data_IF_256534982823
#
_entry.id   IF_256534982823
#
_cell.length_a   1.000
_cell.length_b   1.000
_cell.length_c   1.000
_cell.angle_alpha   90.00
_cell.angle_beta   90.00
_cell.angle_gamma   90.00
#
_symmetry.space_group_name_H-M   'P 1'
#
loop_
_entity.id
_entity.type
_entity.pdbx_description
1 polymer ?
#
# COMPACT_ATOMS: atom_id res chain seq x y z
N UNK A 1 -46.24 -13.62 -19.63
CA UNK A 1 -45.60 -12.74 -18.95
C UNK A 1 -44.24 -13.07 -20.00
N UNK A 2 -44.06 -12.17 -20.74
CA UNK A 2 -42.84 -11.85 -21.64
C UNK A 2 -41.79 -11.76 -21.14
N UNK A 3 -41.07 -12.75 -20.79
CA UNK A 3 -39.76 -12.07 -20.40
C UNK A 3 -38.86 -11.37 -20.65
N UNK A 4 -38.79 -10.74 -19.99
CA UNK A 4 -37.89 -9.13 -20.47
C UNK A 4 -36.46 -9.64 -20.69
N UNK A 5 -36.16 -9.75 -22.12
CA UNK A 5 -34.63 -10.61 -22.18
C UNK A 5 -33.69 -9.30 -22.52
N UNK A 6 -32.55 -9.80 -20.94
CA UNK A 6 -31.24 -9.07 -20.31
C UNK A 6 -30.53 -8.68 -21.99
N UNK A 7 -30.65 -7.30 -21.75
CA UNK A 7 -29.55 -6.89 -23.41
C UNK A 7 -28.26 -7.55 -23.10
N UNK A 8 -27.21 -7.73 -23.80
CA UNK A 8 -26.15 -8.96 -24.23
C UNK A 8 -25.15 -7.81 -23.22
N UNK A 9 -25.16 -6.84 -23.38
CA UNK A 9 -24.24 -5.39 -22.18
C UNK A 9 -24.18 -6.32 -20.72
N UNK A 10 -25.74 -6.41 -20.45
CA UNK A 10 -26.25 -6.84 -18.56
C UNK A 10 -26.01 -7.89 -18.59
N UNK A 11 -25.38 -8.74 -18.93
CA UNK A 11 -25.66 -10.09 -18.62
C UNK A 11 -24.49 -10.50 -17.42
N UNK A 12 -24.80 -11.32 -16.58
CA UNK A 12 -23.41 -11.55 -16.05
C UNK A 12 -22.05 -12.46 -16.23
N UNK A 13 -22.03 -12.67 -17.49
CA UNK A 13 -20.92 -13.00 -18.15
C UNK A 13 -19.51 -12.48 -17.92
N UNK A 14 -18.70 -13.12 -17.27
CA UNK A 14 -17.06 -12.48 -16.85
C UNK A 14 -16.83 -11.31 -17.83
N UNK A 15 -16.11 -11.47 -19.37
CA UNK A 15 -15.68 -10.72 -20.50
C UNK A 15 -16.71 -9.67 -20.65
N UNK A 16 -18.00 -9.82 -20.11
CA UNK A 16 -19.00 -8.33 -20.18
C UNK A 16 -19.04 -7.70 -18.61
N UNK A 17 -18.78 -8.57 -17.88
CA UNK A 17 -19.15 -8.00 -16.28
C UNK A 17 -17.69 -7.28 -15.91
N UNK A 18 -16.79 -7.54 -16.39
CA UNK A 18 -15.48 -6.87 -16.36
C UNK A 18 -15.50 -5.96 -17.16
N UNK A 19 -16.22 -5.08 -18.20
CA UNK A 19 -16.19 -4.02 -18.87
C UNK A 19 -17.73 -3.14 -17.81
N UNK A 20 -18.05 -3.64 -16.82
CA UNK A 20 -19.16 -2.47 -16.39
C UNK A 20 -18.58 -1.59 -15.51
N UNK A 21 -19.22 -0.18 -15.29
CA UNK A 21 -18.89 0.74 -15.11
C UNK A 21 -18.85 0.73 -13.48
N UNK A 22 -19.26 -0.47 -12.51
CA UNK A 22 -19.34 -0.65 -11.47
C UNK A 22 -18.13 -1.53 -10.59
N UNK A 23 -17.80 -2.46 -11.75
CA UNK A 23 -16.60 -3.00 -11.45
C UNK A 23 -15.35 -2.61 -11.71
N UNK A 24 -15.19 -2.07 -12.80
CA UNK A 24 -14.58 -0.83 -13.23
C UNK A 24 -13.82 -0.08 -12.35
N UNK A 25 -15.11 0.77 -11.49
CA UNK A 25 -14.93 1.68 -10.60
C UNK A 25 -14.43 1.20 -9.50
N UNK A 26 -14.85 -0.20 -8.87
CA UNK A 26 -13.98 -0.75 -7.56
C UNK A 26 -12.25 -0.85 -7.92
N UNK A 27 -11.90 -1.55 -9.38
CA UNK A 27 -11.05 -1.84 -9.68
C UNK A 27 -10.02 -0.51 -10.02
N UNK A 28 -10.85 0.70 -10.60
CA UNK A 28 -9.72 1.50 -10.49
C UNK A 28 -9.58 2.31 -9.62
N UNK A 29 -10.67 2.81 -8.49
CA UNK A 29 -10.29 3.19 -7.28
C UNK A 29 -9.76 1.90 -5.90
N UNK A 30 -9.63 0.91 -6.69
CA UNK A 30 -8.23 -0.05 -5.64
C UNK A 30 -6.94 -0.08 -6.62
N UNK A 31 -6.99 -0.06 -7.46
CA UNK A 31 -5.59 1.03 -8.21
C UNK A 31 -5.07 2.33 -7.65
N UNK A 32 -5.81 3.04 -7.98
CA UNK A 32 -5.18 4.35 -7.82
C UNK A 32 -5.10 4.45 -6.19
N UNK A 33 -5.66 3.83 -5.00
CA UNK A 33 -5.57 3.71 -3.62
C UNK A 33 -4.43 3.27 -3.58
N UNK A 34 -4.02 2.09 -4.16
CA UNK A 34 -2.78 1.49 -4.27
C UNK A 34 -1.26 1.89 -4.55
N UNK A 35 -1.34 3.37 -5.59
CA UNK A 35 -0.81 3.91 -6.24
C UNK A 35 -0.43 5.25 -5.33
N UNK A 36 -1.69 6.00 -4.78
CA UNK A 36 -1.38 6.97 -3.64
C UNK A 36 -0.84 5.95 -2.62
N UNK A 37 -1.11 4.92 -1.88
CA UNK A 37 -0.82 4.41 -0.77
C UNK A 37 1.14 4.28 -1.13
N UNK A 38 1.58 3.89 -2.06
CA UNK A 38 3.18 4.02 -2.39
C UNK A 38 3.23 5.45 -2.56
N UNK A 39 3.59 6.50 -2.79
CA UNK A 39 3.12 7.77 -2.96
C UNK A 39 3.53 7.69 -1.42
N UNK A 40 2.84 7.91 -0.75
CA UNK A 40 2.31 8.31 0.54
C UNK A 40 3.29 7.98 1.42
N UNK A 41 3.28 6.53 1.27
CA UNK A 41 4.54 5.48 2.52
C UNK A 41 5.90 6.19 1.90
N UNK A 42 6.52 6.19 0.71
CA UNK A 42 7.34 6.98 0.32
C UNK A 42 8.17 8.23 1.16
N UNK A 43 7.05 9.30 0.64
CA UNK A 43 6.59 10.58 1.51
C UNK A 43 6.79 10.30 2.74
N UNK A 44 6.63 9.79 3.71
CA UNK A 44 6.42 9.39 5.12
C UNK A 44 7.61 8.81 6.04
N UNK A 45 7.82 7.79 5.13
CA UNK A 45 9.11 6.79 5.35
C UNK A 45 10.03 6.59 4.52
N UNK A 46 9.67 6.58 3.34
CA UNK A 46 11.45 7.17 2.34
C UNK A 46 12.63 8.08 2.96
N UNK A 47 12.91 8.94 3.52
CA UNK A 47 13.52 9.75 4.47
C UNK A 47 14.63 9.17 5.58
N UNK A 48 15.92 9.11 5.04
CA UNK A 48 16.61 8.94 6.21
C UNK A 48 16.35 9.89 7.78
N UNK A 49 17.70 10.07 8.43
CA UNK A 49 17.41 10.53 9.73
C UNK A 49 18.29 11.50 9.20
N UNK A 50 17.76 13.06 9.27
CA UNK A 50 18.90 14.00 9.05
C UNK A 50 19.96 14.12 9.19
N UNK A 51 20.34 13.92 10.84
CA UNK A 51 21.78 13.59 11.71
C UNK A 51 22.56 12.44 10.92
N UNK A 52 22.03 11.43 10.76
CA UNK A 52 22.58 10.43 10.46
C UNK A 52 23.17 10.39 9.03
N UNK A 53 22.72 11.06 7.95
CA UNK A 53 23.42 11.66 6.61
C UNK A 53 24.30 12.44 7.05
N UNK A 54 24.70 13.44 7.55
CA UNK A 54 25.21 14.57 7.83
C UNK A 54 26.47 13.38 8.80
N UNK A 55 26.42 12.71 9.49
CA UNK A 55 27.57 11.84 10.00
C UNK A 55 28.35 10.91 8.96
N UNK A 56 28.20 11.39 7.45
CA UNK A 56 28.58 10.49 6.22
C UNK A 56 28.05 9.20 5.96
N UNK A 57 26.99 8.56 6.32
CA UNK A 57 26.40 7.50 6.24
C UNK A 57 25.73 7.77 5.03
N UNK A 58 26.19 7.11 4.18
CA UNK A 58 25.25 6.70 2.65
C UNK A 58 23.67 5.59 2.36
N UNK A 59 23.79 4.84 3.61
CA UNK A 59 22.54 4.16 2.87
C UNK A 59 22.02 3.52 4.38
N UNK A 60 20.51 4.21 4.27
CA UNK A 60 19.48 3.39 5.58
C UNK A 60 18.41 2.61 5.04
N UNK A 61 18.05 1.81 5.88
CA UNK A 61 17.11 0.57 5.44
C UNK A 61 15.51 1.63 5.31
N UNK A 62 15.12 2.56 4.38
CA UNK A 62 13.98 3.42 4.81
C UNK A 62 13.40 2.55 3.45
N UNK A 63 12.18 3.08 3.54
CA UNK A 63 10.85 2.68 2.53
C UNK A 63 11.44 3.70 0.96
N UNK A 64 12.90 3.89 0.40
CA UNK A 64 13.15 4.25 -0.88
C UNK A 64 14.10 3.29 -1.08
N UNK A 65 14.15 2.94 -2.43
CA UNK A 65 14.72 1.53 -3.16
C UNK A 65 16.28 2.06 -3.83
N UNK A 66 16.36 3.82 -4.12
CA UNK A 66 17.61 4.24 -4.67
C UNK A 66 19.11 4.29 -3.76
N UNK A 67 18.40 4.82 -2.46
CA UNK A 67 19.78 4.47 -1.93
C UNK A 67 20.38 2.66 -1.37
N UNK A 68 19.42 2.16 -1.15
CA UNK A 68 20.14 0.99 -1.39
C UNK A 68 20.63 0.62 -2.45
N UNK A 69 20.08 0.90 -3.74
CA UNK A 69 20.92 0.54 -4.88
C UNK A 69 22.39 1.01 -4.87
N UNK A 70 22.08 2.49 -5.00
CA UNK A 70 23.25 3.59 -4.82
C UNK A 70 24.51 2.53 -3.99
N UNK A 71 23.81 2.53 -2.73
CA UNK A 71 24.74 1.38 -1.84
C UNK A 71 25.77 0.36 -2.18
N UNK A 72 24.87 -0.40 -3.11
CA UNK A 72 25.32 -2.00 -4.14
C UNK A 72 26.07 -1.29 -5.05
N UNK A 73 25.63 -0.12 -5.98
CA UNK A 73 26.56 0.09 -6.93
C UNK A 73 28.71 0.70 -6.42
N UNK A 74 28.37 0.96 -5.19
CA UNK A 74 29.53 1.31 -4.74
C UNK A 74 30.24 0.33 -4.18
N UNK A 75 29.71 -1.09 -3.86
CA UNK A 75 30.25 -2.09 -3.47
C UNK A 75 31.18 -3.10 -4.48
N UNK A 76 32.56 -2.97 -3.76
CA UNK A 76 33.42 -3.78 -4.87
C UNK A 76 33.52 -5.05 -5.53
N UNK A 77 32.40 -5.54 -4.90
CA UNK A 77 31.81 -7.33 -5.36
C UNK A 77 30.80 -7.39 -5.93
N UNK A 78 30.35 -6.05 -6.68
CA UNK A 78 29.06 -6.38 -7.77
C UNK A 78 29.43 -5.25 -9.00
N UNK A 79 30.78 -4.31 -8.88
CA UNK A 79 31.66 -4.05 -10.12
C UNK A 79 32.16 -5.36 -11.09
N UNK A 80 32.38 -6.49 -10.65
CA UNK A 80 32.69 -7.16 -11.30
C UNK A 80 31.60 -8.25 -11.86
N UNK A 81 30.52 -8.04 -12.76
CA UNK A 81 29.21 -8.48 -13.18
C UNK A 81 29.48 -8.97 -14.77
N UNK A 82 28.31 -9.39 -15.15
CA UNK A 82 28.43 -10.03 -16.81
C UNK A 82 28.65 -8.75 -17.27
N UNK A 83 27.91 -8.03 -17.30
CA UNK A 83 27.28 -6.31 -17.77
C UNK A 83 29.12 -5.68 -18.15
N UNK A 84 30.03 -5.96 -17.65
CA UNK A 84 31.16 -5.57 -17.11
C UNK A 84 31.60 -3.71 -18.31
N UNK A 85 31.65 -2.73 -18.08
CA UNK A 85 31.94 -1.83 -18.76
C UNK A 85 31.23 -0.69 -18.38
N UNK A 86 30.00 -0.05 -17.80
CA UNK A 86 29.49 0.96 -17.64
C UNK A 86 28.99 1.40 -15.91
N UNK A 87 28.12 0.64 -15.43
CA UNK A 87 28.21 0.21 -13.93
C UNK A 87 28.16 -0.74 -13.34
N UNK A 88 28.26 -0.89 -11.83
CA UNK A 88 28.19 -1.70 -11.02
C UNK A 88 26.85 -2.87 -10.41
N UNK A 89 25.63 -2.61 -11.56
CA UNK A 89 24.29 -2.56 -11.47
C UNK A 89 24.10 -3.61 -12.33
N UNK A 90 23.26 -4.50 -12.41
CA UNK A 90 23.03 -5.56 -13.23
C UNK A 90 21.84 -5.23 -13.97
N UNK A 91 20.43 -4.31 -13.38
CA UNK A 91 19.54 -3.61 -13.51
C UNK A 91 19.81 -2.63 -14.05
N UNK A 92 19.24 -2.17 -15.37
CA UNK A 92 19.40 -1.12 -15.58
C UNK A 92 19.41 0.36 -14.78
N UNK A 93 19.89 1.14 -15.12
CA UNK A 93 19.56 2.32 -13.93
C UNK A 93 18.52 3.66 -14.49
N UNK A 94 18.39 3.29 -15.37
CA UNK A 94 16.87 4.12 -15.63
C UNK A 94 15.40 3.42 -15.70
N UNK A 95 15.67 1.69 -15.22
CA UNK A 95 14.75 0.84 -15.11
C UNK A 95 14.69 1.19 -13.45
N UNK A 96 15.60 0.99 -12.57
CA UNK A 96 15.22 1.52 -11.19
C UNK A 96 14.88 2.57 -10.99
N UNK A 97 15.23 3.95 -11.90
CA UNK A 97 15.18 4.75 -11.43
C UNK A 97 16.14 6.09 -10.91
N UNK A 98 17.50 5.44 -10.63
CA UNK A 98 18.86 6.05 -9.24
C UNK A 98 18.91 7.25 -10.39
N UNK A 99 18.89 7.61 -11.38
CA UNK A 99 19.17 8.81 -11.72
C UNK A 99 18.21 10.22 -11.95
N UNK A 100 16.79 9.87 -11.19
CA UNK A 100 15.43 10.30 -11.20
C UNK A 100 15.36 10.87 -9.74
N UNK A 101 14.95 11.89 -9.11
CA UNK A 101 14.58 12.27 -7.67
C UNK A 101 13.13 12.41 -7.38
N UNK A 102 13.06 12.30 -6.34
CA UNK A 102 11.50 12.56 -5.55
C UNK A 102 10.41 11.34 -6.63
N UNK A 103 9.18 11.32 -6.86
CA UNK A 103 8.29 11.18 -7.44
C UNK A 103 8.18 10.06 -9.02
N UNK A 104 9.78 10.98 -9.56
CA UNK A 104 10.07 10.48 -10.89
C UNK A 104 10.91 9.47 -10.54
N UNK A 105 12.06 9.25 -9.82
CA UNK A 105 12.40 7.75 -9.79
C UNK A 105 11.23 6.75 -9.43
N UNK A 106 10.00 6.82 -9.38
CA UNK A 106 9.36 5.49 -9.10
C UNK A 106 8.57 4.86 -10.30
N UNK A 107 8.37 6.09 -11.22
CA UNK A 107 8.07 5.77 -12.65
C UNK A 107 8.06 4.79 -13.08
N UNK A 108 9.57 4.23 -13.35
CA UNK A 108 9.71 3.41 -13.94
C UNK A 108 9.90 1.72 -13.30
N UNK A 109 10.08 2.01 -11.93
CA UNK A 109 9.57 0.61 -11.67
C UNK A 109 8.08 0.38 -11.08
N UNK A 110 7.39 1.55 -11.21
CA UNK A 110 6.09 1.67 -11.54
C UNK A 110 5.20 0.64 -13.15
N UNK A 111 6.53 1.06 -13.76
CA UNK A 111 6.17 0.54 -15.45
C UNK A 111 5.92 -0.73 -15.68
N UNK A 112 7.32 -0.87 -14.67
CA UNK A 112 7.74 -2.84 -14.41
C UNK A 112 7.15 -3.62 -13.88
N UNK A 113 6.48 -2.76 -12.96
CA UNK A 113 5.05 -3.70 -11.70
C UNK A 113 3.80 -3.66 -12.68
N UNK A 114 3.46 -2.86 -13.37
CA UNK A 114 2.34 -3.37 -14.32
C UNK A 114 2.37 -3.93 -15.73
N UNK A 115 3.63 -4.19 -16.46
CA UNK A 115 4.08 -5.06 -17.51
C UNK A 115 4.47 -6.40 -16.68
N UNK A 116 5.13 -6.34 -15.47
CA UNK A 116 4.80 -7.92 -14.50
C UNK A 116 4.05 -8.44 -14.30
N UNK A 117 3.05 -7.60 -13.58
CA UNK A 117 1.70 -7.90 -13.43
C UNK A 117 0.61 -8.41 -14.85
N UNK A 118 0.48 -7.96 -15.69
CA UNK A 118 0.09 -8.05 -17.01
C UNK A 118 0.77 -9.13 -17.87
N UNK A 119 2.17 -9.61 -17.60
CA UNK A 119 2.71 -10.78 -17.74
C UNK A 119 2.35 -11.94 -16.83
N UNK A 120 1.74 -11.69 -15.58
CA UNK A 120 1.86 -12.71 -14.99
C UNK A 120 0.08 -13.25 -14.80
N UNK A 121 -0.95 -12.27 -15.05
CA UNK A 121 -2.03 -12.57 -15.49
C UNK A 121 -2.14 -13.52 -16.59
N UNK A 122 -0.89 -13.33 -18.02
CA UNK A 122 -1.39 -14.08 -19.14
C UNK A 122 -0.14 -14.96 -18.86
N UNK A 123 0.62 -15.32 -17.88
CA UNK A 123 0.83 -16.88 -17.58
C UNK A 123 -0.29 -17.80 -16.72
N UNK A 124 -0.81 -16.85 -15.96
CA UNK A 124 -1.75 -17.92 -15.20
C UNK A 124 -2.57 -18.31 -15.72
N UNK A 125 -2.56 -17.92 -17.12
CA UNK A 125 -3.89 -18.53 -18.10
C UNK A 125 -3.04 -20.22 -19.04
N UNK A 126 -2.15 -20.24 -19.02
CA UNK A 126 -1.06 -21.76 -20.04
C UNK A 126 -1.23 -22.07 -19.35
N UNK A 127 -1.55 -22.96 -19.89
CA UNK A 127 -1.23 -24.68 -19.33
C UNK A 127 0.21 -25.46 -19.19
N UNK A 128 0.08 -26.65 -17.80
CA UNK A 128 0.67 -27.43 -17.38
C UNK A 128 1.83 -27.31 -17.83
N UNK A 129 1.99 -27.96 -18.68
CA UNK A 129 3.40 -27.91 -19.87
C UNK A 129 4.32 -26.92 -20.26
N UNK A 130 3.71 -25.46 -20.76
CA UNK A 130 4.19 -24.35 -20.74
C UNK A 130 4.84 -24.10 -18.76
N UNK A 131 4.00 -23.93 -18.40
CA UNK A 131 4.67 -23.57 -16.66
C UNK A 131 5.80 -24.21 -16.51
N UNK A 132 5.68 -25.74 -16.48
CA UNK A 132 6.91 -26.70 -16.64
C UNK A 132 7.54 -26.43 -17.01
N UNK A 133 7.57 -25.91 -18.36
CA UNK A 133 9.06 -25.53 -19.31
C UNK A 133 9.78 -24.13 -18.61
N UNK A 134 8.47 -23.15 -18.85
CA UNK A 134 9.08 -21.78 -18.38
C UNK A 134 10.20 -22.37 -16.86
N UNK A 135 9.32 -22.72 -16.15
CA UNK A 135 10.29 -22.96 -14.85
C UNK A 135 11.56 -23.96 -15.14
N UNK A 136 11.72 -24.72 -15.85
CA UNK A 136 12.93 -25.35 -16.09
C UNK A 136 13.80 -24.46 -17.09
N UNK A 137 13.30 -23.63 -17.80
CA UNK A 137 14.06 -22.76 -18.65
C UNK A 137 14.55 -21.86 -17.46
N UNK A 138 14.10 -20.78 -16.60
CA UNK A 138 14.24 -20.40 -16.12
C UNK A 138 15.65 -20.91 -15.06
N UNK A 139 15.21 -21.49 -14.39
CA UNK A 139 16.40 -22.70 -13.72
C UNK A 139 17.56 -23.28 -13.80
N UNK A 140 17.33 -23.29 -15.78
CA UNK A 140 18.64 -23.63 -16.46
C UNK A 140 19.73 -22.50 -17.25
N UNK A 141 18.06 -21.32 -17.03
CA UNK A 141 19.37 -19.95 -17.47
C UNK A 141 20.10 -19.80 -16.01
N UNK A 142 19.70 -19.48 -14.96
CA UNK A 142 20.29 -18.96 -13.64
C UNK A 142 21.40 -20.11 -13.54
N UNK A 143 21.35 -21.35 -13.95
CA UNK A 143 22.89 -22.25 -13.49
C UNK A 143 24.12 -21.90 -14.67
N UNK A 144 23.35 -21.69 -15.87
CA UNK A 144 24.05 -21.06 -17.04
C UNK A 144 24.52 -20.08 -16.68
N UNK A 145 23.83 -18.97 -16.18
CA UNK A 145 24.70 -17.86 -15.94
C UNK A 145 25.29 -17.50 -14.55
N UNK A 146 25.23 -18.57 -13.75
CA UNK A 146 26.17 -18.83 -12.81
C UNK A 146 27.61 -19.71 -13.69
N UNK A 147 27.41 -20.89 -14.18
CA UNK A 147 28.51 -21.59 -14.81
C UNK A 147 29.66 -20.98 -15.70
N UNK A 148 28.62 -20.33 -17.04
CA UNK A 148 29.14 -19.96 -18.15
C UNK A 148 30.65 -19.20 -18.07
N UNK A 149 30.24 -17.78 -17.62
CA UNK A 149 31.45 -16.53 -17.23
C UNK A 149 32.15 -17.35 -16.36
N UNK A 150 31.66 -18.01 -15.03
CA UNK A 150 32.69 -18.54 -14.02
C UNK A 150 34.19 -19.68 -15.03
N UNK A 151 33.36 -20.53 -15.64
CA UNK A 151 34.49 -21.25 -16.52
C UNK A 151 35.01 -20.70 -17.45
N UNK A 152 34.44 -19.13 -18.46
CA UNK A 152 35.27 -18.82 -19.08
C UNK A 152 36.54 -17.60 -18.46
N UNK A 153 36.47 -17.10 -17.47
CA UNK A 153 36.93 -16.55 -16.56
C UNK A 153 38.19 -17.39 -16.44
N UNK A 154 37.88 -18.52 -15.83
CA UNK A 154 39.18 -19.60 -15.33
C UNK A 154 40.04 -19.34 -16.48
N UNK A 155 39.25 -20.65 -17.71
CA UNK A 155 39.63 -20.63 -18.88
C UNK A 155 40.60 -19.93 -19.71
N UNK A 156 40.20 -18.57 -19.46
CA UNK A 156 41.52 -17.29 -20.52
C UNK A 156 42.38 -17.03 -19.74
N UNK A 157 42.30 -16.78 -18.36
CA UNK A 157 43.75 -16.81 -17.10
C UNK A 157 44.40 -18.33 -17.13
N UNK A 158 43.85 -19.70 -17.44
CA UNK A 158 44.40 -20.51 -17.52
C UNK A 158 45.47 -20.36 -18.88
N UNK A 159 45.17 -19.63 -19.92
CA UNK A 159 45.82 -18.61 -21.27
C UNK A 159 46.90 -17.71 -21.18
N UNK A 160 46.76 -17.58 -20.13
CA UNK A 160 48.20 -16.44 -19.72
C UNK A 160 48.42 -16.83 -18.89
N UNK A 161 47.80 -17.35 -17.98
CA UNK A 161 48.88 -17.36 -16.31
C UNK A 161 49.83 -19.01 -16.41
N UNK A 162 49.17 -19.82 -16.55
CA UNK A 162 48.92 -21.20 -16.51
C UNK A 162 47.84 -21.84 -15.89
N UNK A 163 48.26 -23.10 -15.27
CA UNK A 163 47.22 -23.81 -14.90
C UNK A 163 47.07 -23.40 -13.27
N UNK A 164 46.12 -22.98 -12.92
CA UNK A 164 45.51 -22.80 -11.50
C UNK A 164 44.13 -23.49 -11.13
N UNK A 165 44.55 -23.09 -9.81
CA UNK A 165 42.91 -23.92 -8.98
C UNK A 165 41.52 -22.47 -9.20
N UNK A 166 40.34 -23.05 -9.76
CA UNK A 166 39.93 -22.42 -9.88
C UNK A 166 39.42 -21.35 -8.90
N UNK A 167 39.69 -21.75 -7.55
CA UNK A 167 39.31 -21.03 -6.38
C UNK A 167 39.29 -19.51 -6.69
N UNK A 168 39.90 -18.71 -7.41
CA UNK A 168 40.70 -17.12 -7.29
C UNK A 168 38.96 -16.55 -8.24
N UNK A 169 38.85 -17.60 -8.71
CA UNK A 169 37.26 -17.05 -9.77
C UNK A 169 35.92 -17.12 -9.09
N UNK A 170 35.85 -17.53 -7.88
CA UNK A 170 34.34 -17.90 -7.12
C UNK A 170 33.04 -16.77 -7.21
N UNK A 171 33.98 -15.78 -6.67
CA UNK A 171 33.45 -14.21 -7.50
C UNK A 171 32.31 -14.50 -8.47
N UNK A 172 32.70 -14.37 -9.57
CA UNK A 172 32.22 -14.56 -10.85
C UNK A 172 30.54 -15.63 -10.71
N UNK A 173 30.43 -16.86 -9.83
CA UNK A 173 29.61 -17.71 -9.46
C UNK A 173 28.45 -17.49 -8.66
N UNK A 174 28.63 -15.78 -8.45
CA UNK A 174 27.57 -15.42 -7.24
C UNK A 174 26.78 -14.13 -8.23
N UNK A 175 27.19 -14.09 -9.06
CA UNK A 175 26.73 -12.77 -9.97
C UNK A 175 24.88 -13.10 -9.74
N UNK A 176 23.74 -14.06 -9.98
CA UNK A 176 22.97 -14.32 -9.72
C UNK A 176 22.34 -13.89 -8.32
N UNK A 177 23.67 -14.00 -7.37
CA UNK A 177 23.28 -13.30 -6.19
C UNK A 177 22.63 -12.03 -5.93
N UNK A 178 23.82 -11.21 -6.90
CA UNK A 178 23.80 -9.97 -7.29
C UNK A 178 22.89 -9.40 -7.64
N UNK A 179 22.02 -10.23 -8.30
CA UNK A 179 20.40 -9.71 -9.01
C UNK A 179 19.63 -9.80 -8.18
N UNK A 180 19.85 -11.00 -7.02
CA UNK A 180 18.87 -10.93 -6.06
C UNK A 180 18.84 -9.77 -5.27
N UNK A 181 20.00 -9.42 -4.50
CA UNK A 181 19.92 -8.30 -3.89
C UNK A 181 19.55 -6.69 -4.53
N UNK A 182 20.04 -6.64 -5.55
CA UNK A 182 19.23 -5.92 -6.05
C UNK A 182 17.99 -5.45 -6.47
N UNK A 183 17.43 -6.72 -6.47
CA UNK A 183 15.64 -7.10 -6.76
C UNK A 183 15.09 -7.08 -5.15
N UNK A 184 16.15 -7.50 -4.52
CA UNK A 184 15.59 -7.05 -3.19
C UNK A 184 15.25 -5.59 -2.65
N UNK A 185 16.22 -5.11 -2.78
CA UNK A 185 16.09 -3.74 -2.69
C UNK A 185 15.01 -2.83 -3.10
N UNK A 186 14.87 -3.37 -4.65
CA UNK A 186 13.44 -2.31 -5.44
C UNK A 186 12.24 -3.52 -5.06
N UNK A 187 12.23 -4.69 -3.96
CA UNK A 187 11.60 -5.22 -4.14
C UNK A 187 10.77 -5.13 -2.74
N UNK A 188 11.36 -4.48 -1.98
CA UNK A 188 10.99 -3.61 -0.06
C UNK A 188 10.00 -2.37 -0.90
N UNK A 189 10.22 -1.75 -2.09
CA UNK A 189 8.98 -0.60 -2.66
C UNK A 189 7.94 -1.42 -2.93
N UNK A 190 8.84 -1.98 -3.99
CA UNK A 190 7.51 -1.98 -5.27
C UNK A 190 7.00 -3.47 -4.96
N UNK A 191 7.14 -4.61 -4.04
CA UNK A 191 6.65 -6.01 -4.10
C UNK A 191 5.43 -5.83 -3.10
N UNK A 192 4.61 -5.04 -2.15
CA UNK A 192 3.41 -4.37 -2.09
C UNK A 192 2.46 -4.14 -3.10
N UNK A 193 3.11 -3.60 -4.48
CA UNK A 193 2.91 -3.19 -5.40
C UNK A 193 2.09 -3.95 -6.69
N UNK A 194 2.87 -4.40 -6.64
CA UNK A 194 3.38 -5.45 -7.52
C UNK A 194 1.96 -7.05 -7.21
N UNK A 195 2.58 -7.03 -5.32
CA UNK A 195 0.99 -7.73 -5.47
C UNK A 195 -0.48 -7.40 -5.33
N UNK A 196 -0.63 -6.33 -4.90
CA UNK A 196 -1.71 -5.70 -4.99
C UNK A 196 -2.45 -5.45 -6.45
N UNK A 197 -1.19 -5.37 -7.47
CA UNK A 197 -1.68 -5.35 -8.57
C UNK A 197 -2.34 -6.95 -9.70
N UNK A 198 -1.51 -8.06 -9.01
CA UNK A 198 -1.79 -9.31 -9.15
C UNK A 198 -3.33 -9.20 -8.10
N UNK A 199 -3.76 -8.62 -6.86
CA UNK A 199 -4.39 -9.16 -6.32
C UNK A 199 -5.92 -8.71 -7.05
N UNK A 200 -5.86 -7.40 -7.24
CA UNK A 200 -6.93 -6.54 -8.04
C UNK A 200 -7.38 -7.17 -9.06
N UNK A 201 -5.94 -7.57 -10.34
CA UNK A 201 -6.42 -8.09 -11.44
C UNK A 201 -6.47 -9.53 -12.15
N UNK A 202 -5.53 -10.42 -11.13
CA UNK A 202 -5.85 -11.72 -11.04
C UNK A 202 -6.78 -12.17 -10.13
N UNK A 203 -7.52 -11.65 -9.68
CA UNK A 203 -8.48 -11.99 -8.32
C UNK A 203 -8.24 -12.60 -7.38
N UNK A 204 -7.11 -12.30 -7.05
CA UNK A 204 -6.38 -13.17 -6.12
C UNK A 204 -6.47 -12.54 -4.20
N UNK A 205 -7.09 -13.36 -3.59
CA UNK A 205 -7.66 -12.55 -2.29
C UNK A 205 -6.05 -12.41 -1.40
N UNK A 206 -5.17 -13.61 -1.75
CA UNK A 206 -3.78 -13.80 -1.15
C UNK A 206 -2.91 -13.30 -1.30
N UNK A 207 -2.54 -12.50 -2.49
CA UNK A 207 -2.14 -11.54 -3.19
C UNK A 207 -2.38 -9.89 -2.69
N UNK A 208 -4.03 -9.56 -2.10
CA UNK A 208 -4.19 -8.57 -1.31
C UNK A 208 -3.95 -8.29 -0.39
N UNK A 209 -4.03 -9.81 0.70
CA UNK A 209 -3.77 -9.88 1.88
C UNK A 209 -2.15 -9.62 1.81
N UNK A 210 -1.45 -10.44 1.07
CA UNK A 210 0.04 -9.85 1.22
C UNK A 210 0.58 -8.41 1.37
N UNK A 211 0.06 -7.31 0.33
CA UNK A 211 0.29 -6.56 -0.10
C UNK A 211 -0.18 -5.57 1.22
N UNK A 212 -1.07 -5.52 1.64
CA UNK A 212 -1.84 -4.87 3.03
C UNK A 212 -0.50 -5.04 4.36
N UNK A 213 -0.44 -6.75 4.52
CA UNK A 213 0.38 -6.99 5.45
C UNK A 213 1.82 -5.98 5.38
N UNK A 214 2.15 -6.13 4.09
CA UNK A 214 3.99 -5.70 3.81
C UNK A 214 3.55 -4.01 4.46
N UNK A 215 2.62 -3.40 3.98
CA UNK A 215 2.32 -1.79 4.37
C UNK A 215 2.56 -2.15 6.10
N UNK A 216 1.33 -2.61 6.59
CA UNK A 216 1.40 -2.56 7.95
C UNK A 216 2.78 -3.30 8.90
N UNK A 217 3.76 -3.97 8.21
CA UNK A 217 5.26 -4.36 8.36
C UNK A 217 5.47 -2.80 8.89
N UNK A 218 5.56 -2.43 7.82
CA UNK A 218 6.63 -1.60 7.46
C UNK A 218 6.25 -0.22 8.48
N UNK A 219 4.89 0.12 8.57
CA UNK A 219 4.42 0.85 9.60
C UNK A 219 4.63 0.75 11.10
N UNK A 220 4.74 -0.81 11.22
CA UNK A 220 4.88 -1.06 12.62
C UNK A 220 6.64 -1.26 13.19
N UNK A 221 7.29 -1.86 12.04
CA UNK A 221 8.79 -1.30 12.30
C UNK A 221 9.00 0.11 12.65
N UNK A 222 8.52 1.24 11.83
CA UNK A 222 8.67 2.89 12.24
C UNK A 222 8.00 3.16 13.49
N UNK A 223 6.85 2.49 14.05
CA UNK A 223 6.05 2.28 14.85
C UNK A 223 7.34 2.35 16.34
N UNK A 224 7.67 0.48 16.02
CA UNK A 224 8.43 0.59 17.34
C UNK A 224 9.48 1.41 17.76
N UNK A 225 10.44 2.48 16.60
CA UNK A 225 11.43 3.36 16.10
C UNK A 225 10.91 4.47 17.33
N UNK A 226 9.75 4.75 17.50
CA UNK A 226 8.97 5.60 18.36
C UNK A 226 9.29 5.27 19.73
N UNK A 227 9.67 4.28 20.48
CA UNK A 227 10.26 3.96 22.17
C UNK A 227 11.91 4.21 22.66
N UNK A 228 11.99 5.04 22.76
CA UNK A 228 13.19 5.21 22.94
C UNK A 228 14.58 4.36 23.29
N UNK A 229 14.29 3.40 24.14
CA UNK A 229 14.85 2.10 24.67
C UNK A 229 15.24 1.49 23.32
N UNK A 230 14.33 1.77 22.16
CA UNK A 230 14.42 0.86 20.76
C UNK A 230 15.10 2.18 20.01
N UNK A 231 15.14 3.15 19.89
CA UNK A 231 15.56 4.03 19.30
C UNK A 231 17.23 3.88 19.71
N UNK A 232 17.37 4.46 20.87
CA UNK A 232 18.82 4.35 21.71
C UNK A 232 20.12 2.87 21.01
N UNK A 233 19.19 2.01 21.11
CA UNK A 233 19.77 0.49 20.79
C UNK A 233 19.99 0.33 19.11
N UNK A 234 19.41 1.22 18.47
CA UNK A 234 19.08 1.01 17.08
C UNK A 234 19.37 2.65 16.26
N UNK A 235 19.99 3.37 16.67
CA UNK A 235 20.21 4.77 16.63
C UNK A 235 21.15 4.45 15.50
N UNK A 236 22.01 3.84 15.14
CA UNK A 236 22.96 3.61 14.17
C UNK A 236 22.65 3.10 12.67
N UNK A 237 20.80 3.07 12.38
CA UNK A 237 20.58 2.39 11.09
C UNK A 237 20.16 3.41 10.62
N UNK A 238 19.67 5.02 10.91
CA UNK A 238 19.63 6.04 10.36
C UNK A 238 17.68 5.64 10.14
N UNK A 239 16.98 5.18 10.44
CA UNK A 239 15.79 5.22 10.29
C UNK A 239 15.13 6.28 11.01
N UNK A 240 13.88 6.89 10.93
CA UNK A 240 12.97 8.11 11.42
C UNK A 240 11.95 7.36 12.11
N UNK A 241 11.70 7.58 13.10
CA UNK A 241 10.35 6.97 13.79
C UNK A 241 9.01 7.58 13.31
N UNK A 242 7.91 7.39 13.70
CA UNK A 242 6.57 7.68 13.39
C UNK A 242 6.39 9.37 13.67
N UNK A 243 6.39 9.80 12.59
CA UNK A 243 5.96 11.29 12.75
C UNK A 243 5.12 11.75 14.17
N UNK A 244 5.84 12.37 14.58
CA UNK A 244 5.10 12.78 16.24
C UNK A 244 3.04 13.31 15.88
N UNK A 245 2.12 12.47 16.98
CA UNK A 245 1.32 13.18 16.21
C UNK A 245 0.46 14.67 17.10
N UNK A 246 1.91 14.88 17.49
CA UNK A 246 1.78 16.57 18.39
C UNK A 246 2.05 17.58 17.31
N UNK A 247 0.66 18.66 16.98
CA UNK A 247 0.88 19.47 15.89
C UNK A 247 -0.04 20.02 16.04
N UNK A 248 0.04 21.39 16.05
CA UNK A 248 -1.31 22.37 15.59
C UNK A 248 -2.15 22.11 14.88
N UNK A 249 -3.70 22.18 15.19
CA UNK A 249 -4.47 21.82 13.88
C UNK A 249 -4.57 22.52 12.76
N UNK A 250 -3.82 23.29 12.05
CA UNK A 250 -3.75 23.98 10.94
C UNK A 250 -4.56 24.01 9.73
N UNK A 251 -5.08 22.71 9.13
CA UNK A 251 -5.53 22.12 7.86
C UNK A 251 -6.90 22.04 8.09
N UNK A 252 -7.82 22.36 7.39
CA UNK A 252 -9.53 22.02 7.04
C UNK A 252 -10.35 23.16 8.15
N UNK A 253 -9.49 24.24 8.34
CA UNK A 253 -10.63 24.84 9.35
C UNK A 253 -10.27 24.47 10.63
N UNK A 254 -8.86 24.31 10.98
CA UNK A 254 -8.26 23.88 12.69
C UNK A 254 -9.23 22.55 12.89
N UNK A 255 -9.26 21.48 11.88
CA UNK A 255 -9.64 20.28 12.61
C UNK A 255 -8.46 19.38 12.37
N UNK A 256 -7.15 19.32 11.40
CA UNK A 256 -6.11 18.16 11.69
C UNK A 256 -4.89 19.16 11.55
N UNK A 257 -4.26 18.16 12.37
CA UNK A 257 -2.49 18.49 12.07
C UNK A 257 -2.20 18.13 10.93
N UNK A 258 -1.05 18.69 10.12
CA UNK A 258 -0.81 18.41 8.80
C UNK A 258 -0.10 16.53 8.92
N UNK A 259 0.50 16.51 10.49
CA UNK A 259 1.42 15.28 10.77
C UNK A 259 0.46 14.47 10.73
N UNK A 260 -0.59 14.90 11.73
CA UNK A 260 -2.04 13.44 11.88
C UNK A 260 -2.56 12.95 10.63
N UNK A 261 -2.62 14.09 9.56
CA UNK A 261 -3.32 13.41 8.09
C UNK A 261 -2.38 12.94 7.07
N UNK A 262 -1.18 13.11 7.65
CA UNK A 262 -0.32 11.90 7.27
C UNK A 262 -0.46 10.22 7.17
N UNK A 263 -0.93 9.92 8.57
CA UNK A 263 -1.19 9.02 9.57
C UNK A 263 -2.39 8.73 8.62
N UNK A 264 -3.49 9.49 8.90
CA UNK A 264 -4.62 9.34 8.37
C UNK A 264 -4.85 8.86 7.43
N UNK A 265 -4.01 9.44 6.14
CA UNK A 265 -4.15 9.39 5.00
C UNK A 265 -3.91 7.78 4.22
N UNK A 266 -2.70 7.64 4.71
CA UNK A 266 -2.36 6.10 4.95
C UNK A 266 -3.17 5.50 5.20
N UNK A 267 -3.77 5.02 6.63
CA UNK A 267 -5.05 4.64 6.99
C UNK A 267 -6.36 4.63 6.38
N UNK A 268 -6.65 5.47 5.62
CA UNK A 268 -7.91 5.60 4.68
C UNK A 268 -7.26 5.04 3.36
N UNK A 269 -6.66 4.81 3.17
CA UNK A 269 -5.97 4.37 1.67
C UNK A 269 -5.81 3.06 1.79
N UNK A 270 -5.07 2.26 2.52
CA UNK A 270 -5.26 0.86 2.70
C UNK A 270 -6.42 0.41 2.99
N UNK A 271 -6.99 1.23 3.71
CA UNK A 271 -8.84 0.85 3.75
C UNK A 271 -9.36 0.59 2.61
N UNK A 272 -9.15 1.91 1.71
CA UNK A 272 -10.09 2.03 0.68
C UNK A 272 -9.58 0.76 -0.73
N UNK A 273 -8.29 0.45 -0.04
CA UNK A 273 -7.29 -0.18 -1.49
C UNK A 273 -7.89 -1.66 -0.98
N UNK A 274 -7.94 -2.36 0.55
CA UNK A 274 -8.85 -3.58 0.78
C UNK A 274 -9.77 -3.99 0.71
N UNK A 275 -10.83 -2.83 0.80
CA UNK A 275 -11.83 -3.29 0.99
C UNK A 275 -12.75 -3.14 -0.53
N UNK A 276 -12.23 -2.32 -1.37
CA UNK A 276 -12.26 -1.84 -2.85
C UNK A 276 -11.59 -3.48 -3.66
N UNK A 277 -10.26 -3.71 -3.44
CA UNK A 277 -9.68 -4.42 -3.72
C UNK A 277 -10.72 -6.17 -3.37
N UNK A 278 -11.11 -6.34 -2.17
CA UNK A 278 -11.93 -7.51 -1.68
C UNK A 278 -13.55 -7.68 -2.15
N UNK A 279 -13.53 -6.75 -2.96
CA UNK A 279 -15.28 -5.70 -3.01
C UNK A 279 -15.23 -6.47 -4.47
N UNK A 280 -14.13 -6.18 -5.59
CA UNK A 280 -14.25 -7.01 -6.74
C UNK A 280 -14.47 -8.08 -6.88
N UNK A 281 -13.13 -8.87 -6.25
CA UNK A 281 -13.02 -9.86 -6.18
C UNK A 281 -14.15 -10.88 -5.94
N UNK A 282 -14.73 -10.89 -4.66
CA UNK A 282 -15.81 -11.36 -3.91
C UNK A 282 -16.87 -11.32 -5.19
N UNK A 283 -17.54 -10.30 -5.65
CA UNK A 283 -18.19 -9.99 -6.88
C UNK A 283 -18.16 -10.63 -7.81
N UNK A 284 -17.11 -10.51 -8.93
CA UNK A 284 -16.47 -11.51 -9.93
C UNK A 284 -16.59 -12.80 -9.45
N UNK A 285 -15.95 -13.68 -8.39
CA UNK A 285 -16.46 -14.82 -8.13
C UNK A 285 -18.02 -15.82 -7.90
N UNK A 286 -18.15 -14.38 -7.23
CA UNK A 286 -19.95 -14.88 -7.01
C UNK A 286 -20.34 -15.26 -8.38
N UNK A 287 -20.31 -14.47 -9.29
CA UNK A 287 -20.55 -14.06 -10.69
C UNK A 287 -19.90 -15.54 -11.94
N UNK A 288 -19.21 -15.95 -11.06
CA UNK A 288 -18.60 -17.38 -12.02
C UNK A 288 -19.00 -18.70 -11.26
N UNK A 289 -19.64 -18.49 -10.15
CA UNK A 289 -19.90 -19.81 -9.14
C UNK A 289 -21.66 -19.77 -9.75
N UNK A 290 -22.64 -19.02 -10.33
CA UNK A 290 -23.74 -18.66 -10.91
C UNK A 290 -23.93 -19.13 -12.24
N UNK A 291 -24.90 -20.42 -12.11
CA UNK A 291 -25.43 -21.04 -13.56
C UNK A 291 -25.41 -20.08 -14.42
N UNK A 292 -25.17 -20.50 -15.49
CA UNK A 292 -25.34 -20.00 -16.87
C UNK A 292 -26.86 -19.27 -17.16
N UNK A 293 -27.72 -20.00 -16.61
CA UNK A 293 -29.12 -19.86 -17.07
C UNK A 293 -29.38 -18.45 -16.11
N UNK A 294 -29.41 -18.69 -15.01
CA UNK A 294 -28.78 -17.20 -14.46
C UNK A 294 -28.00 -16.23 -14.46
N UNK A 295 -27.49 -16.41 -15.32
CA UNK A 295 -26.15 -14.90 -15.37
C UNK A 295 -26.91 -14.20 -16.72
N UNK A 296 -28.11 -14.52 -17.25
CA UNK A 296 -29.35 -13.84 -18.35
C UNK A 296 -30.32 -13.43 -17.91
N UNK A 297 -30.61 -13.90 -16.81
CA UNK A 297 -31.81 -13.50 -16.04
C UNK A 297 -32.04 -12.21 -14.92
N UNK A 298 -33.07 -11.67 -15.89
CA UNK A 298 -33.31 -10.21 -15.34
C UNK A 298 -33.34 -10.33 -13.84
N UNK A 299 -33.98 -10.99 -13.10
CA UNK A 299 -34.37 -11.00 -11.71
C UNK A 299 -32.75 -11.08 -11.03
N UNK A 300 -31.87 -11.92 -11.68
CA UNK A 300 -30.64 -12.14 -11.13
C UNK A 300 -29.80 -11.07 -11.09
N UNK A 301 -29.72 -10.20 -11.99
CA UNK A 301 -28.97 -9.13 -12.96
C UNK A 301 -29.23 -8.16 -12.04
N UNK A 302 -30.64 -7.85 -11.81
CA UNK A 302 -30.78 -7.06 -10.55
C UNK A 302 -30.35 -6.56 -9.44
N UNK A 303 -30.58 -7.67 -8.54
CA UNK A 303 -30.71 -8.28 -7.34
C UNK A 303 -28.89 -8.24 -6.95
N UNK A 304 -27.84 -8.87 -8.64
CA UNK A 304 -26.57 -8.37 -8.04
C UNK A 304 -26.63 -6.88 -8.35
N UNK A 305 -27.27 -5.97 -9.19
CA UNK A 305 -26.74 -4.56 -9.23
C UNK A 305 -27.10 -3.86 -8.25
N UNK A 306 -27.88 -4.41 -7.59
CA UNK A 306 -28.38 -3.65 -6.08
C UNK A 306 -27.78 -3.88 -5.09
N UNK A 307 -26.99 -5.00 -5.08
CA UNK A 307 -25.90 -5.52 -4.40
C UNK A 307 -24.65 -4.59 -4.40
N UNK A 308 -24.28 -4.65 -5.49
CA UNK A 308 -22.71 -3.84 -5.77
C UNK A 308 -23.03 -2.37 -5.65
N UNK A 309 -24.30 -1.82 -5.80
CA UNK A 309 -24.53 -0.31 -6.10
C UNK A 309 -24.50 0.19 -4.49
N UNK A 310 -25.52 -1.10 -3.76
CA UNK A 310 -25.23 -0.51 -2.14
C UNK A 310 -24.28 -1.05 -1.60
N UNK A 311 -23.20 -1.75 -2.18
CA UNK A 311 -21.56 -2.31 -1.70
C UNK A 311 -21.18 -0.61 -1.52
N UNK A 312 -21.06 -0.23 -2.86
CA UNK A 312 -20.20 1.01 -3.74
C UNK A 312 -20.22 2.28 -2.31
N UNK A 313 -21.90 1.91 -2.33
CA UNK A 313 -22.10 3.50 -1.56
C UNK A 313 -21.79 3.09 0.15
N UNK A 314 -22.10 2.31 0.53
CA UNK A 314 -21.43 1.84 1.61
C UNK A 314 -20.06 1.91 2.04
N UNK A 315 -19.33 1.95 1.10
CA UNK A 315 -17.64 1.60 1.21
C UNK A 315 -17.51 3.32 0.89
N UNK A 316 -18.28 4.25 0.64
CA UNK A 316 -18.15 5.34 0.73
C UNK A 316 -18.50 5.99 1.93
N UNK A 317 -19.70 5.80 2.05
CA UNK A 317 -19.99 6.67 3.51
C UNK A 317 -19.77 6.14 4.71
N UNK A 318 -19.28 4.42 5.02
CA UNK A 318 -18.43 4.21 5.87
C UNK A 318 -16.88 4.60 6.27
N UNK A 319 -15.95 4.47 5.25
CA UNK A 319 -14.46 5.01 5.46
C UNK A 319 -14.86 6.51 5.07
N UNK A 320 -15.81 7.41 4.98
CA UNK A 320 -16.54 8.25 4.90
C UNK A 320 -16.24 9.30 6.60
N UNK A 321 -16.95 8.03 7.38
CA UNK A 321 -17.53 8.40 8.63
C UNK A 321 -16.50 7.70 9.74
N UNK A 322 -15.36 6.93 9.29
CA UNK A 322 -14.34 6.19 9.77
C UNK A 322 -13.23 7.77 9.69
N UNK A 323 -12.79 7.94 8.78
CA UNK A 323 -11.91 9.18 8.52
C UNK A 323 -12.83 10.54 8.92
N UNK A 324 -13.83 10.99 9.04
CA UNK A 324 -13.93 11.97 10.24
C UNK A 324 -14.19 12.26 11.74
N UNK A 325 -14.71 11.01 11.84
CA UNK A 325 -14.34 9.70 13.76
C UNK A 325 -13.04 10.33 14.21
N UNK A 326 -12.24 9.73 13.76
CA UNK A 326 -11.10 9.49 13.65
C UNK A 326 -10.49 10.70 13.38
N UNK A 327 -10.61 11.76 12.78
CA UNK A 327 -9.84 13.23 12.48
C UNK A 327 -10.70 13.61 13.85
N UNK A 328 -11.78 13.86 14.53
CA UNK A 328 -12.41 14.58 15.48
C UNK A 328 -11.61 14.00 16.35
N UNK A 329 -11.67 12.41 16.53
CA UNK A 329 -10.63 11.74 17.61
C UNK A 329 -9.51 11.97 18.19
N UNK A 330 -8.58 12.98 17.33
CA UNK A 330 -7.52 13.42 17.57
C UNK A 330 -6.67 14.61 17.71
N UNK A 331 -8.20 15.70 17.69
CA UNK A 331 -8.18 16.68 18.31
C UNK A 331 -9.49 17.29 19.42
N UNK A 332 -9.54 15.86 19.85
CA UNK A 332 -10.85 15.90 20.95
C UNK A 332 -10.66 16.95 21.90
N UNK A 333 -9.11 16.57 22.11
CA UNK A 333 -8.55 17.34 23.62
C UNK A 333 -8.12 19.16 23.10
N UNK A 334 -7.95 19.39 21.59
CA UNK A 334 -8.34 21.28 21.64
C UNK A 334 -9.53 21.54 21.58
N UNK A 335 -10.64 20.57 21.22
CA UNK A 335 -11.95 20.82 21.40
C UNK A 335 -12.47 21.09 23.10
N UNK A 336 -11.91 20.16 23.79
CA UNK A 336 -12.38 20.54 24.95
C UNK A 336 -11.98 21.74 25.66
N UNK A 337 -10.98 21.75 24.94
CA UNK A 337 -10.06 23.44 25.70
C UNK A 337 -11.13 24.45 25.15
N UNK A 338 -11.42 24.23 24.03
CA UNK A 338 -12.15 25.57 23.51
C UNK A 338 -13.51 25.32 24.27
N UNK A 339 -14.35 24.41 24.67
CA UNK A 339 -15.34 24.59 25.23
C UNK A 339 -15.32 25.21 26.22
N UNK A 340 -14.57 24.46 26.71
CA UNK A 340 -14.25 25.23 28.22
C UNK A 340 -13.49 26.47 28.54
N UNK A 341 -13.09 27.05 27.80
CA UNK A 341 -12.79 28.54 27.25
C UNK A 341 -14.34 29.22 26.93
N UNK A 342 -15.18 28.95 25.92
CA UNK A 342 -15.59 29.40 25.99
C UNK A 342 -17.26 29.47 27.49
N UNK A 343 -17.21 28.25 28.16
CA UNK A 343 -17.73 28.22 29.30
C UNK A 343 -16.81 29.07 30.99
N UNK A 344 -16.25 30.20 30.08
CA UNK A 344 -15.71 30.65 30.78
C UNK A 344 -16.98 31.30 32.46
N UNK A 345 -15.81 31.28 33.72
CA UNK A 345 -16.77 31.93 34.83
C UNK A 345 -16.32 31.19 36.39
N UNK A 346 -16.17 30.24 36.13
CA UNK A 346 -16.30 29.08 37.65
C UNK A 346 -14.74 28.39 38.13
N UNK A 347 -14.16 28.51 39.03
CA UNK A 347 -12.99 27.70 39.54
C UNK A 347 -12.76 26.22 39.18
N UNK A 348 -14.04 25.46 38.71
CA UNK A 348 -13.94 24.27 37.90
C UNK A 348 -13.65 24.45 36.75
N UNK A 349 -13.83 25.32 35.85
CA UNK A 349 -13.28 25.47 34.46
C UNK A 349 -11.75 25.71 34.04
N UNK A 350 -11.38 26.60 35.15
CA UNK A 350 -9.76 26.62 35.33
C UNK A 350 -9.01 25.40 35.78
N UNK A 351 -9.53 24.58 37.01
CA UNK A 351 -8.85 22.95 37.07
C UNK A 351 -9.07 22.18 36.04
N UNK A 352 -10.14 22.21 35.61
CA UNK A 352 -10.02 21.41 34.03
C UNK A 352 -9.30 21.60 32.81
N UNK A 353 -9.25 23.47 32.67
CA UNK A 353 -8.22 23.79 31.81
C UNK A 353 -6.71 23.23 32.11
N UNK A 354 -6.27 23.64 33.58
CA UNK A 354 -4.99 23.12 34.27
C UNK A 354 -4.84 21.76 33.76
N UNK A 355 -6.05 21.06 34.35
CA UNK A 355 -5.02 19.51 34.24
C UNK A 355 -5.24 18.76 32.97
N UNK A 356 -6.27 19.66 32.24
CA UNK A 356 -6.25 19.31 30.85
C UNK A 356 -4.72 19.82 30.16
N UNK A 357 -4.06 20.83 30.17
CA UNK A 357 -2.85 21.35 29.68
C UNK A 357 -1.72 20.69 29.95
N UNK A 358 -1.45 20.14 31.54
CA UNK A 358 -0.85 19.40 32.20
C UNK A 358 -1.11 17.70 31.49
N UNK A 359 -2.21 17.04 31.12
CA UNK A 359 -2.30 15.90 30.74
C UNK A 359 -1.87 15.92 29.47
N UNK A 360 -2.01 17.27 28.42
CA UNK A 360 -1.45 17.41 26.97
C UNK A 360 0.08 16.83 26.46
N UNK A 361 0.81 17.08 28.00
CA UNK A 361 2.37 16.75 27.83
C UNK A 361 2.10 15.34 27.75
N UNK A 362 1.50 14.62 27.76
CA UNK A 362 1.64 12.89 27.43
C UNK A 362 -0.12 12.75 26.28
N UNK A 363 0.36 13.60 25.46
CA UNK A 363 -0.27 12.56 24.70
C UNK A 363 -1.63 11.86 23.99
N UNK A 364 -1.87 12.42 22.50
CA UNK A 364 -2.96 12.14 21.52
C UNK A 364 -3.53 10.92 22.07
N UNK A 365 -2.93 9.69 22.48
CA UNK A 365 -3.72 8.81 22.68
C UNK A 365 -4.54 9.00 23.83
N UNK A 366 -4.29 9.67 24.78
CA UNK A 366 -5.24 9.88 26.06
C UNK A 366 -6.34 10.77 25.13
N UNK A 367 -5.83 11.55 24.58
CA UNK A 367 -7.33 12.45 23.65
C UNK A 367 -8.20 10.91 22.97
N UNK A 368 -7.55 10.70 22.05
CA UNK A 368 -8.60 9.81 21.44
C UNK A 368 -9.36 8.13 22.48
N UNK A 369 -8.34 7.98 23.53
CA UNK A 369 -9.32 7.56 24.71
C UNK A 369 -10.72 8.10 25.44
N UNK A 370 -10.01 9.47 25.38
CA UNK A 370 -11.61 9.87 25.89
C UNK A 370 -12.46 10.56 24.92
N UNK A 371 -12.23 10.53 23.61
CA UNK A 371 -12.96 10.76 22.73
C UNK A 371 -13.59 9.09 22.70
N UNK A 372 -13.43 8.41 22.56
CA UNK A 372 -14.01 6.72 22.89
C UNK A 372 -14.80 6.80 23.70
N UNK A 373 -14.62 7.54 25.34
CA UNK A 373 -15.56 7.12 26.40
C UNK A 373 -16.58 8.42 26.17
N UNK A 374 -16.24 8.99 25.60
CA UNK A 374 -17.56 10.38 25.44
C UNK A 374 -18.62 9.72 24.64
N UNK A 375 -17.87 9.22 23.35
CA UNK A 375 -18.80 8.77 22.56
C UNK A 375 -19.84 7.43 22.86
N UNK A 376 -18.67 6.48 23.91
CA UNK A 376 -19.88 5.56 24.65
C UNK A 376 -20.77 5.98 25.38
N UNK A 377 -20.55 7.32 25.85
CA UNK A 377 -21.24 7.90 26.89
C UNK A 377 -22.76 8.31 26.00
N UNK A 378 -22.26 8.89 24.59
CA UNK A 378 -23.38 9.40 23.72
C UNK A 378 -24.32 8.16 23.70
N UNK A 379 -24.19 7.00 23.86
CA UNK A 379 -24.70 5.82 23.70
C UNK A 379 -26.35 6.20 24.99
N UNK A 380 -26.00 6.82 25.58
CA UNK A 380 -26.66 6.98 27.00
C UNK A 380 -27.95 7.95 26.75
N UNK A 381 -27.45 8.99 26.42
CA UNK A 381 -27.92 10.74 26.00
C UNK A 381 -28.14 10.54 24.43
N UNK A 382 -27.95 10.01 23.49
CA UNK A 382 -28.32 10.57 21.85
C UNK A 382 -29.36 9.44 21.68
N UNK A 383 -30.66 9.62 21.27
CA UNK A 383 -31.29 8.44 20.77
C UNK A 383 -30.88 7.86 19.32
N UNK A 384 -29.87 6.96 19.35
CA UNK A 384 -29.47 6.52 17.79
C UNK A 384 -30.05 5.73 16.71
N UNK A 385 -30.95 5.49 17.33
CA UNK A 385 -32.72 5.06 16.37
C UNK A 385 -33.60 6.35 16.40
N UNK A 386 -33.33 7.23 16.55
CA UNK A 386 -33.44 8.37 15.52
C UNK A 386 -32.64 9.03 14.26
N UNK A 387 -30.92 8.81 15.03
CA UNK A 387 -31.01 9.48 14.01
C UNK A 387 -30.53 8.70 12.87
N UNK A 388 -30.27 7.11 13.32
CA UNK A 388 -30.40 6.13 12.15
C UNK A 388 -31.43 6.20 11.13
N UNK A 389 -32.81 6.45 11.77
CA UNK A 389 -33.86 6.60 10.84
C UNK A 389 -33.69 7.76 10.06
N UNK A 390 -33.29 8.81 10.76
CA UNK A 390 -33.58 9.90 9.90
C UNK A 390 -32.18 10.35 9.06
N UNK A 391 -31.10 9.38 9.08
CA UNK A 391 -30.16 9.02 8.25
C UNK A 391 -31.08 8.17 6.89
N UNK A 392 -31.03 7.03 7.49
CA UNK A 392 -32.06 6.47 6.28
C UNK A 392 -33.12 6.81 5.27
N UNK A 393 -34.02 7.67 6.23
CA UNK A 393 -35.03 8.60 5.34
C UNK A 393 -34.26 9.42 3.96
N UNK A 394 -33.00 10.15 4.48
CA UNK A 394 -32.20 10.94 3.97
C UNK A 394 -31.62 10.54 2.46
N UNK A 395 -31.03 9.28 3.00
CA UNK A 395 -30.52 8.16 2.01
C UNK A 395 -31.47 7.56 0.68
N UNK A 396 -32.82 7.47 1.68
CA UNK A 396 -33.75 6.70 0.99
C UNK A 396 -34.49 8.05 -0.13
N UNK A 397 -34.56 9.15 0.06
CA UNK A 397 -34.58 10.52 -0.50
C UNK A 397 -34.22 10.50 -1.62
N UNK A 398 -32.34 10.47 -1.17
CA UNK A 398 -31.39 11.22 -2.57
C UNK A 398 -31.62 9.47 -3.72
N UNK A 399 -32.24 8.64 -2.77
CA UNK A 399 -32.34 7.57 -4.30
C UNK A 399 -33.53 7.65 -4.59
N UNK A 400 -34.73 8.16 -4.05
CA UNK A 400 -35.69 8.72 -4.91
C UNK A 400 -35.88 9.64 -5.83
N UNK A 401 -35.29 10.58 -5.78
CA UNK A 401 -35.24 11.46 -6.96
C UNK A 401 -34.40 11.35 -7.94
N UNK A 402 -33.27 10.23 -8.26
CA UNK A 402 -32.92 9.71 -9.56
C UNK A 402 -33.39 8.66 -10.54
N UNK A 403 -35.03 8.37 -10.27
CA UNK A 403 -36.14 7.93 -10.94
C UNK A 403 -36.65 8.44 -11.45
N UNK A 404 -37.19 10.05 -11.55
CA UNK A 404 -37.54 10.78 -12.40
C UNK A 404 -36.93 12.13 -12.88
N UNK A 405 -35.19 11.53 -13.40
CA UNK A 405 -34.67 12.00 -13.89
C UNK A 405 -34.45 11.32 -15.35
#
# INVERSE_FOLDING_TARGET
MAMETVPPSQTLHLPRLRRRWQILFLQVIATVALLALLFRMTEVYGPCDDGFLEDGNNWCPSYEHTRGLMWVNEQPSFQDNALSGSDGLILPRELVGIDSTGFASQVAPLTVCFLLAGLWMFYQTRGEKVKLWTRRGFTGAVVLWALVPFTLNWFDEIGVIGFHLPLQHIGSLFQPLQLAIEIFFVGIVFAPILSGLIGIWSLSRRALTWAVSFFLMIIGVHALLTFQGITDSVAGIGLKPLPAQIGEATLYGGLISPLALDLLGIAILILLFHEAGNAVIGHLEYAVMLPDASKSDPEYVRQFNNVVNSHVLHTVSIIGGVALTTALALEFDALMLDIVAVMEGGQWSGQVSESLELQLTYGKVISAGLFLLAVAGMRYVVPWQRVSGLIEAGIASLRGTRSES
#
